data_IF_977324359832
#
_entry.id   IF_977324359832
#
_cell.length_a   1.000
_cell.length_b   1.000
_cell.length_c   1.000
_cell.angle_alpha   90.00
_cell.angle_beta   90.00
_cell.angle_gamma   90.00
#
_symmetry.space_group_name_H-M   'P 1'
#
loop_
_entity.id
_entity.type
_entity.pdbx_description
1 polymer ?
#
# COMPACT_ATOMS: atom_id res chain seq x y z
N UNK A 1 5.96 -39.48 33.31
CA UNK A 1 4.99 -38.80 32.35
C UNK A 1 4.61 -39.53 31.10
N UNK A 2 3.23 -39.77 31.16
CA UNK A 2 3.09 -40.92 30.45
C UNK A 2 2.43 -40.62 29.10
N UNK A 3 2.65 -41.09 27.74
CA UNK A 3 2.21 -41.05 26.59
C UNK A 3 0.81 -39.64 26.48
N UNK A 4 0.14 -40.10 26.94
CA UNK A 4 -1.39 -39.46 27.47
C UNK A 4 -1.12 -37.83 27.82
N UNK A 5 0.11 -37.52 28.86
CA UNK A 5 0.21 -36.38 29.48
C UNK A 5 1.47 -35.24 27.59
N UNK A 6 1.28 -36.50 27.48
CA UNK A 6 2.01 -35.20 26.33
C UNK A 6 1.22 -35.31 25.08
N UNK A 7 0.60 -35.82 24.96
CA UNK A 7 -0.95 -35.56 23.79
C UNK A 7 -1.54 -34.60 24.57
N UNK A 8 -1.87 -34.35 25.46
CA UNK A 8 -2.95 -33.39 26.13
C UNK A 8 -2.18 -31.83 26.34
N UNK A 9 -0.47 -32.01 26.18
CA UNK A 9 0.38 -31.20 26.17
C UNK A 9 0.22 -30.43 24.98
N UNK A 10 0.41 -31.38 23.95
CA UNK A 10 0.91 -31.07 22.45
C UNK A 10 -0.55 -30.20 21.91
N UNK A 11 -2.00 -31.18 22.18
CA UNK A 11 -3.17 -30.48 22.16
C UNK A 11 -3.71 -29.28 22.40
N UNK A 12 -2.88 -29.22 23.58
CA UNK A 12 -2.97 -27.45 24.46
C UNK A 12 -2.26 -27.04 23.65
N UNK A 13 -1.25 -26.91 23.53
CA UNK A 13 -0.38 -26.23 22.73
C UNK A 13 -0.55 -25.47 21.34
N UNK A 14 -1.27 -26.55 20.42
CA UNK A 14 -1.80 -26.33 19.17
C UNK A 14 -2.58 -26.07 19.69
N UNK A 15 -3.88 -25.57 20.35
CA UNK A 15 -5.07 -25.10 20.74
C UNK A 15 -4.77 -23.61 20.83
N UNK A 16 -3.74 -23.16 21.53
CA UNK A 16 -3.77 -21.87 21.77
C UNK A 16 -2.89 -21.23 20.67
N UNK A 17 -1.73 -21.96 19.65
CA UNK A 17 -1.57 -21.67 19.23
C UNK A 17 -2.29 -21.10 17.79
N UNK A 18 -3.52 -22.28 17.28
CA UNK A 18 -4.21 -21.87 16.76
C UNK A 18 -5.13 -20.17 17.47
N UNK A 19 -5.73 -20.14 18.27
CA UNK A 19 -6.24 -19.15 18.99
C UNK A 19 -5.66 -17.64 18.65
N UNK A 20 -3.93 -17.84 19.06
CA UNK A 20 -3.29 -16.32 19.15
C UNK A 20 -3.27 -16.04 17.53
N UNK A 21 -3.08 -17.10 16.37
CA UNK A 21 -2.86 -17.01 15.05
C UNK A 21 -4.85 -15.94 14.67
N UNK A 22 -5.78 -16.51 15.02
CA UNK A 22 -6.75 -16.53 15.01
C UNK A 22 -6.89 -14.25 15.26
N UNK A 23 -6.78 -13.94 16.59
CA UNK A 23 -6.64 -13.27 17.31
C UNK A 23 -5.70 -12.27 16.42
N UNK A 24 -4.72 -12.94 16.29
CA UNK A 24 -3.25 -12.12 15.11
C UNK A 24 -4.08 -11.48 14.14
N UNK A 25 -4.81 -12.28 13.38
CA UNK A 25 -5.06 -12.06 11.74
C UNK A 25 -6.44 -11.15 12.10
N UNK A 26 -7.28 -11.37 13.32
CA UNK A 26 -8.95 -10.41 13.50
C UNK A 26 -8.21 -9.09 13.75
N UNK A 27 -7.18 -8.86 14.38
CA UNK A 27 -7.21 -7.59 14.69
C UNK A 27 -6.31 -7.02 13.98
N UNK A 28 -5.12 -7.68 12.92
CA UNK A 28 -4.53 -7.54 11.66
C UNK A 28 -5.79 -6.62 10.78
N UNK A 29 -7.00 -7.13 10.76
CA UNK A 29 -8.00 -6.96 9.71
C UNK A 29 -8.56 -5.74 10.36
N UNK A 30 -8.59 -5.36 11.49
CA UNK A 30 -9.38 -4.14 12.29
C UNK A 30 -8.19 -3.01 12.00
N UNK A 31 -7.11 -3.31 12.15
CA UNK A 31 -5.92 -2.49 11.93
C UNK A 31 -6.54 -1.92 10.46
N UNK A 32 -6.17 -2.91 9.40
CA UNK A 32 -6.05 -2.54 7.80
C UNK A 32 -7.42 -1.74 7.49
N UNK A 33 -8.75 -1.86 8.42
CA UNK A 33 -9.80 -0.77 8.45
C UNK A 33 -10.09 -0.02 9.03
N UNK A 34 -9.03 0.07 9.84
CA UNK A 34 -8.98 1.56 10.57
C UNK A 34 -7.97 2.71 9.75
N UNK A 35 -6.90 2.33 9.28
CA UNK A 35 -5.82 2.42 8.67
C UNK A 35 -6.55 2.94 7.08
N UNK A 36 -7.35 2.49 6.49
CA UNK A 36 -7.96 2.55 5.20
C UNK A 36 -8.90 3.89 5.80
N UNK A 37 -9.96 4.27 6.68
CA UNK A 37 -11.01 4.68 7.23
C UNK A 37 -9.99 6.19 7.27
N UNK A 38 -9.44 6.04 8.17
CA UNK A 38 -8.00 7.36 8.45
C UNK A 38 -7.56 8.21 7.32
N UNK A 39 -7.20 6.84 6.69
CA UNK A 39 -6.02 7.68 5.30
C UNK A 39 -6.89 7.60 4.14
N UNK A 40 -8.28 7.45 3.64
CA UNK A 40 -8.86 7.29 3.00
C UNK A 40 -9.07 8.97 2.49
N UNK A 41 -9.38 9.86 2.93
CA UNK A 41 -9.44 11.37 2.48
C UNK A 41 -8.40 12.06 2.32
N UNK A 42 -6.73 11.54 2.76
CA UNK A 42 -5.66 11.87 1.88
C UNK A 42 -5.38 11.24 0.16
N UNK A 43 -6.01 9.66 0.52
CA UNK A 43 -5.60 8.93 -0.81
C UNK A 43 -6.41 9.92 -1.73
N UNK A 44 -7.98 9.85 -1.73
CA UNK A 44 -8.97 11.06 -2.51
C UNK A 44 -8.01 12.23 -3.30
N UNK A 45 -7.88 12.87 -1.73
CA UNK A 45 -6.85 14.25 -2.30
C UNK A 45 -6.14 14.10 -3.19
N UNK A 46 -5.08 12.82 -2.83
CA UNK A 46 -3.59 12.82 -3.52
C UNK A 46 -4.04 12.63 -4.77
N UNK A 47 -4.70 11.54 -5.15
CA UNK A 47 -5.62 11.10 -6.39
C UNK A 47 -5.92 12.28 -7.65
N UNK A 48 -7.11 12.78 -6.64
CA UNK A 48 -7.63 14.25 -7.64
C UNK A 48 -6.56 14.71 -7.58
N UNK A 49 -5.69 15.60 -6.79
CA UNK A 49 -4.44 16.41 -7.55
C UNK A 49 -3.91 15.87 -8.28
N UNK A 50 -3.13 14.49 -8.81
CA UNK A 50 -2.33 13.58 -9.60
C UNK A 50 -2.80 13.74 -11.03
N UNK A 51 -4.48 13.69 -10.93
CA UNK A 51 -5.22 13.14 -12.10
C UNK A 51 -5.84 14.74 -12.70
N UNK A 52 -6.16 15.78 -11.60
CA UNK A 52 -6.83 16.66 -12.38
C UNK A 52 -5.96 17.53 -14.01
N UNK A 53 -6.72 18.16 -14.49
CA UNK A 53 -6.08 19.05 -15.34
C UNK A 53 -5.46 20.23 -15.11
N UNK A 54 -5.10 21.02 -15.41
CA UNK A 54 -3.61 21.98 -14.90
C UNK A 54 -5.26 23.21 -14.74
N UNK A 55 -4.72 23.64 -13.65
CA UNK A 55 -5.87 25.32 -13.08
C UNK A 55 -6.95 24.27 -12.95
N UNK A 56 -7.02 23.03 -12.28
CA UNK A 56 -8.48 22.69 -11.51
C UNK A 56 -8.46 22.57 -10.18
N UNK A 57 -7.21 22.81 -9.49
CA UNK A 57 -7.16 22.62 -8.21
C UNK A 57 -6.13 23.68 -7.85
N UNK A 58 -5.87 24.78 -6.62
CA UNK A 58 -4.95 25.31 -6.42
C UNK A 58 -3.82 24.61 -5.48
N UNK A 59 -4.54 23.56 -4.49
CA UNK A 59 -3.98 22.46 -3.35
C UNK A 59 -4.55 21.29 -2.92
N UNK A 60 -3.80 20.83 -2.41
CA UNK A 60 -4.36 19.81 -1.72
C UNK A 60 -5.93 20.45 -0.69
N UNK A 61 -6.06 21.51 -0.01
CA UNK A 61 -6.94 22.21 0.82
C UNK A 61 -7.95 22.48 0.02
N UNK A 62 -8.19 22.74 -1.30
CA UNK A 62 -8.86 22.81 -2.41
C UNK A 62 -9.32 22.33 -2.85
N UNK A 63 -8.93 21.09 -3.04
CA UNK A 63 -9.01 19.62 -3.28
C UNK A 63 -10.62 19.32 -2.57
N UNK A 64 -10.47 19.38 -1.11
CA UNK A 64 -11.12 19.05 0.13
C UNK A 64 -11.97 19.89 0.17
N UNK A 65 -11.44 21.05 -0.23
CA UNK A 65 -12.51 22.04 -0.06
C UNK A 65 -14.01 21.98 -1.31
N UNK A 66 -13.27 21.74 -2.50
CA UNK A 66 -14.40 21.81 -3.05
C UNK A 66 -14.99 20.62 -3.49
N UNK A 67 -14.29 19.01 -2.62
CA UNK A 67 -14.49 17.81 -2.42
C UNK A 67 -16.32 18.24 -1.69
N UNK A 68 -16.07 18.72 -0.08
CA UNK A 68 -17.26 19.15 0.74
C UNK A 68 -18.22 19.61 -0.18
N UNK A 69 -17.81 20.38 -0.58
CA UNK A 69 -18.96 21.92 -1.39
C UNK A 69 -19.50 20.90 -1.49
N UNK A 70 -19.11 20.04 -2.93
CA UNK A 70 -19.96 18.90 -3.89
C UNK A 70 -20.77 17.88 -3.50
N UNK A 71 -20.49 17.30 -2.42
CA UNK A 71 -20.77 15.89 -2.22
C UNK A 71 -20.54 15.65 -0.76
N UNK A 72 -20.32 16.79 -0.41
CA UNK A 72 -20.42 16.96 1.48
C UNK A 72 -19.41 15.90 2.43
N UNK A 73 -19.23 15.88 3.03
CA UNK A 73 -18.22 15.32 4.11
C UNK A 73 -18.45 13.56 4.00
N UNK A 74 -19.05 13.38 3.33
CA UNK A 74 -18.94 11.49 2.99
C UNK A 74 -18.60 11.38 1.30
N UNK A 75 -18.41 12.72 1.01
CA UNK A 75 -17.94 12.81 -0.47
C UNK A 75 -16.33 12.70 -0.33
N UNK A 76 -15.51 12.60 0.70
CA UNK A 76 -13.58 12.48 0.90
C UNK A 76 -14.05 11.18 1.13
N UNK A 77 -15.12 9.86 0.70
CA UNK A 77 -14.67 8.53 1.14
C UNK A 77 -15.42 7.76 -0.32
N UNK A 78 -15.42 8.90 -1.69
CA UNK A 78 -15.59 8.17 -2.41
C UNK A 78 -14.18 7.41 -3.04
N UNK A 79 -14.19 5.85 -3.48
CA UNK A 79 -13.38 5.17 -3.86
C UNK A 79 -13.14 4.12 -3.00
N UNK A 80 -14.10 4.49 -1.27
CA UNK A 80 -13.22 3.66 -0.04
C UNK A 80 -13.43 2.25 0.10
N UNK A 81 -14.37 1.74 -0.56
CA UNK A 81 -14.59 -0.18 -0.97
C UNK A 81 -13.62 -0.81 -1.94
N UNK A 82 -13.23 -1.04 -2.02
CA UNK A 82 -11.48 -1.44 -3.11
C UNK A 82 -11.10 -1.51 -2.53
N UNK A 83 -10.10 -0.74 -1.38
CA UNK A 83 -9.17 -0.99 -0.24
C UNK A 83 -10.18 -1.65 0.56
N UNK A 84 -10.97 -1.44 1.33
CA UNK A 84 -11.55 -2.62 2.16
C UNK A 84 -11.44 -3.58 1.83
N UNK A 85 -12.29 -4.43 0.76
CA UNK A 85 -12.35 -5.87 0.09
C UNK A 85 -10.82 -6.25 -0.15
N UNK A 86 -10.01 -5.43 -0.87
CA UNK A 86 -8.54 -5.72 -1.22
C UNK A 86 -7.46 -5.55 -0.16
N UNK A 87 -7.75 -4.78 1.40
CA UNK A 87 -6.91 -5.00 2.25
C UNK A 87 -6.33 -6.31 2.53
N UNK A 88 -6.81 -7.17 3.02
CA UNK A 88 -6.43 -8.93 3.67
C UNK A 88 -5.94 -9.68 2.62
N UNK A 89 -6.49 -9.75 1.05
CA UNK A 89 -6.22 -10.77 0.20
C UNK A 89 -4.83 -10.00 -0.69
N UNK A 90 -4.62 -8.37 -0.18
CA UNK A 90 -3.43 -7.94 -0.80
C UNK A 90 -2.61 -8.32 -0.12
N UNK A 91 -2.70 -8.13 1.52
CA UNK A 91 -1.80 -8.48 2.28
C UNK A 91 -1.45 -9.90 2.69
N UNK A 92 -2.31 -10.66 2.77
CA UNK A 92 -1.97 -12.41 2.56
C UNK A 92 -0.92 -12.26 1.53
N UNK A 93 -1.36 -12.28 -0.25
CA UNK A 93 -0.92 -12.57 -1.05
C UNK A 93 0.68 -11.90 -1.02
N UNK A 94 1.05 -10.74 -0.58
CA UNK A 94 2.21 -10.21 -0.38
C UNK A 94 2.78 -10.54 0.64
N UNK A 95 3.03 -11.47 1.92
CA UNK A 95 3.49 -11.93 2.74
C UNK A 95 4.05 -13.11 1.96
N UNK A 96 3.05 -14.24 1.64
CA UNK A 96 3.18 -15.15 1.15
C UNK A 96 4.35 -14.92 -0.25
N UNK A 97 3.92 -14.06 -1.18
CA UNK A 97 4.80 -14.30 -2.23
C UNK A 97 6.16 -13.03 -1.50
N UNK A 98 6.12 -12.77 -0.71
CA UNK A 98 7.65 -11.92 -0.18
C UNK A 98 8.33 -13.16 0.27
N UNK A 99 7.41 -14.02 1.40
CA UNK A 99 8.65 -15.29 1.67
C UNK A 99 8.52 -16.58 0.52
N UNK A 100 8.16 -16.56 -0.58
CA UNK A 100 8.09 -17.62 -1.72
C UNK A 100 9.83 -16.31 -2.12
N UNK A 101 9.56 -15.56 -2.04
CA UNK A 101 10.79 -14.38 -2.66
C UNK A 101 12.20 -14.63 -2.35
N UNK A 102 11.96 -14.91 -0.81
CA UNK A 102 12.89 -15.04 0.00
C UNK A 102 13.27 -16.23 -0.52
N UNK A 103 12.85 -17.37 -0.25
CA UNK A 103 13.52 -18.55 -0.95
C UNK A 103 14.17 -18.87 -1.71
N UNK A 104 13.26 -18.11 -2.76
CA UNK A 104 13.83 -17.77 -4.08
C UNK A 104 15.55 -17.59 -4.09
N UNK A 105 15.50 -16.28 -3.79
CA UNK A 105 16.69 -15.60 -3.60
C UNK A 105 17.91 -16.33 -2.66
N UNK A 106 17.70 -17.08 -1.72
CA UNK A 106 18.16 -17.91 -0.70
C UNK A 106 18.78 -18.67 -1.85
N UNK A 107 18.13 -19.91 -2.62
CA UNK A 107 18.66 -20.66 -3.43
C UNK A 107 19.38 -20.43 -4.84
N UNK A 108 19.49 -19.23 -5.18
CA UNK A 108 19.97 -18.87 -6.26
C UNK A 108 21.26 -17.83 -5.68
N UNK A 109 21.83 -18.06 -4.76
CA UNK A 109 23.02 -17.05 -4.22
C UNK A 109 24.14 -18.12 -4.36
N UNK A 110 25.01 -18.34 -5.37
CA UNK A 110 26.07 -19.36 -5.09
C UNK A 110 26.72 -18.92 -3.89
N UNK A 111 27.48 -19.74 -3.17
CA UNK A 111 28.80 -19.49 -2.63
C UNK A 111 28.16 -18.67 -1.09
N UNK A 112 26.97 -19.80 -0.47
CA UNK A 112 26.23 -18.33 0.30
C UNK A 112 27.61 -19.03 2.03
N UNK A 113 27.45 -17.77 2.41
CA UNK A 113 28.63 -18.25 3.56
C UNK A 113 27.84 -17.82 5.03
N UNK A 114 26.77 -17.30 4.75
CA UNK A 114 25.83 -16.86 6.19
C UNK A 114 24.25 -17.46 6.37
N UNK A 115 23.83 -17.61 6.97
CA UNK A 115 22.23 -18.46 6.80
C UNK A 115 21.43 -16.98 6.69
N UNK A 116 21.29 -16.18 7.16
CA UNK A 116 20.81 -14.79 6.94
C UNK A 116 21.05 -14.20 5.71
N UNK A 117 19.93 -13.50 4.87
CA UNK A 117 19.52 -12.67 3.77
C UNK A 117 20.18 -11.74 3.76
N UNK A 118 21.21 -11.08 3.14
CA UNK A 118 21.73 -9.66 3.06
C UNK A 118 20.69 -8.51 2.27
N UNK A 119 20.78 -7.11 3.14
CA UNK A 119 19.75 -6.20 2.62
C UNK A 119 19.33 -6.56 0.99
N UNK A 120 20.79 -6.84 0.39
CA UNK A 120 20.31 -6.67 -0.82
C UNK A 120 19.40 -7.45 -1.77
N UNK A 121 19.58 -8.86 -1.00
CA UNK A 121 18.58 -9.72 -0.98
C UNK A 121 17.13 -9.68 -0.33
N UNK A 122 17.13 -9.08 0.58
CA UNK A 122 15.41 -8.76 0.82
C UNK A 122 15.14 -7.88 -0.02
N UNK A 123 16.12 -6.57 -0.68
CA UNK A 123 15.07 -6.03 -1.44
C UNK A 123 14.97 -6.14 -2.65
N UNK A 124 15.90 -7.37 -3.28
CA UNK A 124 15.36 -8.15 -4.40
C UNK A 124 14.22 -9.47 -4.30
N UNK A 125 14.10 -9.73 -3.17
CA UNK A 125 12.64 -10.28 -2.71
C UNK A 125 11.51 -9.31 -2.54
N UNK A 126 11.68 -8.27 -2.13
CA UNK A 126 10.96 -7.49 -1.29
C UNK A 126 10.09 -6.68 -3.08
N UNK A 127 11.28 -6.90 -4.35
CA UNK A 127 10.73 -6.59 -5.61
C UNK A 127 10.51 -7.76 -5.93
N UNK A 128 10.52 -9.12 -6.20
CA UNK A 128 9.93 -9.67 -6.93
C UNK A 128 8.31 -10.40 -6.51
N UNK A 129 8.36 -9.97 -5.11
CA UNK A 129 6.91 -10.24 -4.39
C UNK A 129 5.98 -9.31 -5.07
N UNK A 130 6.19 -7.89 -5.40
CA UNK A 130 5.32 -7.14 -6.24
C UNK A 130 5.05 -7.77 -7.23
N UNK A 131 5.55 -9.08 -8.27
CA UNK A 131 4.70 -9.31 -9.37
C UNK A 131 3.36 -10.09 -8.93
N UNK A 132 3.13 -10.89 -7.93
CA UNK A 132 1.91 -12.18 -7.97
C UNK A 132 1.30 -11.00 -7.24
N UNK A 133 1.55 -9.82 -6.64
CA UNK A 133 0.93 -9.00 -5.54
C UNK A 133 -0.20 -8.28 -6.44
N UNK A 134 0.54 -7.62 -7.56
CA UNK A 134 -0.05 -7.04 -8.34
C UNK A 134 -1.50 -7.91 -8.80
N UNK A 135 -1.38 -8.99 -9.23
CA UNK A 135 -2.66 -9.47 -9.34
C UNK A 135 -3.62 -9.19 -9.11
N UNK A 136 -4.05 -9.27 -7.63
CA UNK A 136 -4.74 -8.61 -6.56
C UNK A 136 -4.76 -6.93 -6.54
N UNK A 137 -3.63 -6.24 -6.20
CA UNK A 137 -3.57 -4.75 -6.11
C UNK A 137 -4.04 -3.75 -7.31
N UNK A 138 -3.95 -4.77 -8.53
CA UNK A 138 -3.95 -3.75 -9.84
C UNK A 138 -5.47 -3.64 -10.32
N UNK A 139 -6.12 -4.43 -9.81
CA UNK A 139 -7.98 -4.48 -10.42
C UNK A 139 -9.01 -3.70 -9.13
N UNK A 140 -8.08 -3.78 -7.95
CA UNK A 140 -8.48 -3.08 -6.47
C UNK A 140 -8.05 -1.62 -6.66
N UNK A 141 -6.55 -1.17 -6.78
CA UNK A 141 -6.17 0.17 -7.32
C UNK A 141 -7.00 0.95 -8.38
N UNK A 142 -7.10 0.21 -9.52
CA UNK A 142 -7.76 0.96 -10.46
C UNK A 142 -9.22 1.38 -10.22
N UNK A 143 -10.11 0.69 -9.76
CA UNK A 143 -11.06 0.63 -9.48
C UNK A 143 -11.44 1.68 -8.49
N UNK A 144 -10.29 1.61 -7.22
CA UNK A 144 -10.19 3.02 -6.36
C UNK A 144 -9.89 4.54 -6.69
N UNK A 145 -8.79 4.47 -7.89
CA UNK A 145 -8.58 5.59 -9.00
C UNK A 145 -10.04 5.95 -9.63
N UNK A 146 -10.74 4.96 -10.43
CA UNK A 146 -11.03 5.59 -11.27
C UNK A 146 -12.77 5.79 -10.74
N UNK A 147 -13.10 5.65 -9.23
CA UNK A 147 -14.25 5.83 -8.06
C UNK A 147 -14.21 7.41 -7.65
N UNK A 148 -12.53 7.51 -6.99
CA UNK A 148 -12.65 9.29 -6.76
C UNK A 148 -12.13 10.06 -7.10
N UNK A 149 -11.89 9.69 -8.79
CA UNK A 149 -11.92 10.87 -10.07
C UNK A 149 -13.01 10.85 -10.46
N UNK A 150 -14.15 10.26 -9.92
CA UNK A 150 -15.52 10.12 -10.68
C UNK A 150 -16.31 11.54 -9.62
N UNK A 151 -16.64 12.44 -10.59
CA UNK A 151 -17.35 13.45 -10.55
C UNK A 151 -16.68 14.44 -10.58
N UNK A 152 -15.54 14.61 -10.90
CA UNK A 152 -14.10 15.27 -10.89
C UNK A 152 -14.57 15.70 -12.23
N UNK A 153 -14.78 15.89 -12.77
CA UNK A 153 -14.92 16.69 -14.55
C UNK A 153 -16.72 16.52 -14.86
N UNK A 154 -17.73 16.52 -13.44
CA UNK A 154 -18.94 16.72 -13.86
C UNK A 154 -20.08 15.21 -13.04
N UNK A 155 -20.75 15.04 -13.67
CA UNK A 155 -21.79 13.63 -13.40
C UNK A 155 -20.88 12.59 -13.17
N UNK A 156 -21.47 12.24 -11.83
CA UNK A 156 -20.99 10.64 -11.47
C UNK A 156 -21.22 9.29 -12.72
N UNK A 157 -20.33 8.75 -13.26
CA UNK A 157 -20.48 7.96 -14.16
C UNK A 157 -20.66 6.36 -13.33
N UNK A 158 -20.38 6.52 -11.86
CA UNK A 158 -19.96 5.34 -11.13
C UNK A 158 -20.92 4.88 -10.41
N UNK A 159 -21.68 3.27 -9.89
CA UNK A 159 -22.57 3.56 -8.89
C UNK A 159 -21.58 2.81 -7.72
N UNK A 160 -20.43 2.06 -7.97
CA UNK A 160 -19.60 1.43 -7.17
C UNK A 160 -18.77 0.63 -7.89
N UNK A 161 -18.04 -0.39 -6.98
CA UNK A 161 -16.91 -0.99 -7.75
C UNK A 161 -16.71 -1.86 -8.80
N UNK A 162 -17.89 -2.51 -8.10
CA UNK A 162 -18.53 -4.01 -9.26
C UNK A 162 -18.86 -3.41 -10.30
N UNK A 163 -20.03 -2.26 -10.34
CA UNK A 163 -20.01 -1.21 -11.46
C UNK A 163 -19.22 -0.77 -12.57
N UNK A 164 -17.78 -0.41 -11.38
CA UNK A 164 -16.22 -0.16 -12.49
C UNK A 164 -15.85 -1.12 -13.08
N UNK A 165 -15.80 -2.33 -12.24
CA UNK A 165 -15.06 -3.68 -12.94
C UNK A 165 -15.54 -4.35 -14.17
N UNK A 166 -17.22 -3.94 -14.16
CA UNK A 166 -18.18 -4.64 -15.13
C UNK A 166 -18.27 -3.41 -16.21
N UNK A 167 -17.99 -2.51 -16.07
CA UNK A 167 -17.20 -1.20 -17.49
C UNK A 167 -16.40 -1.42 -17.91
N UNK A 168 -15.35 -1.91 -17.12
CA UNK A 168 -13.97 -1.81 -17.44
C UNK A 168 -14.17 -3.11 -18.69
N UNK A 169 -14.32 -4.43 -18.17
CA UNK A 169 -14.35 -5.37 -18.81
C UNK A 169 -15.52 -5.24 -20.33
N UNK A 170 -16.57 -4.53 -20.18
CA UNK A 170 -16.69 -3.90 -21.39
C UNK A 170 -15.93 -3.36 -22.43
N UNK A 171 -15.60 -2.47 -21.77
CA UNK A 171 -14.67 -0.90 -22.78
C UNK A 171 -13.36 -1.87 -23.59
N UNK A 172 -12.82 -3.05 -22.55
CA UNK A 172 -11.47 -3.54 -23.45
C UNK A 172 -11.45 -4.95 -22.15
N UNK A 173 -12.15 -6.03 -22.16
CA UNK A 173 -11.51 -7.20 -21.48
C UNK A 173 -10.66 -6.92 -19.96
N UNK A 174 -10.47 -8.34 -20.03
CA UNK A 174 -9.35 -8.14 -18.40
C UNK A 174 -8.34 -7.27 -18.85
N UNK A 175 -7.87 -6.99 -20.42
CA UNK A 175 -6.81 -5.63 -20.66
C UNK A 175 -7.00 -4.49 -19.82
N UNK A 176 -8.18 -4.29 -19.64
CA UNK A 176 -8.50 -2.99 -19.52
C UNK A 176 -8.37 -3.17 -18.00
N UNK A 177 -8.67 -4.07 -17.17
CA UNK A 177 -8.84 -4.17 -15.90
C UNK A 177 -7.75 -4.23 -15.21
N UNK A 178 -6.29 -4.61 -16.08
CA UNK A 178 -5.11 -4.58 -15.37
C UNK A 178 -3.85 -3.76 -15.87
N UNK A 179 -4.96 -2.60 -16.89
CA UNK A 179 -3.70 -1.29 -17.43
C UNK A 179 -3.31 -0.82 -15.91
N UNK A 180 -2.40 -0.28 -16.38
CA UNK A 180 -1.37 0.07 -15.05
C UNK A 180 -1.01 -0.65 -14.41
N UNK A 181 -0.83 -1.81 -14.52
CA UNK A 181 -0.09 -3.06 -13.71
C UNK A 181 1.49 -2.50 -13.81
N UNK A 182 2.15 -2.28 -15.04
CA UNK A 182 3.39 -1.88 -15.04
C UNK A 182 3.42 -0.99 -14.50
N UNK A 183 2.91 0.06 -14.45
CA UNK A 183 3.02 1.33 -13.30
C UNK A 183 3.32 1.07 -11.81
N UNK A 184 2.28 0.46 -11.66
CA UNK A 184 1.90 0.00 -10.27
C UNK A 184 3.34 -1.38 -9.62
N UNK A 185 3.68 -1.75 -10.28
CA UNK A 185 5.09 -2.97 -10.02
C UNK A 185 6.53 -1.52 -10.48
N UNK A 186 6.19 -0.67 -11.00
CA UNK A 186 7.58 0.32 -11.25
C UNK A 186 7.25 1.45 -9.86
N UNK A 187 6.26 1.31 -9.25
CA UNK A 187 6.40 2.33 -8.35
C UNK A 187 6.60 1.42 -6.84
N UNK A 188 5.98 0.17 -6.93
CA UNK A 188 6.10 -0.89 -5.69
C UNK A 188 7.53 -1.50 -5.35
N UNK A 189 8.36 -1.84 -6.70
CA UNK A 189 9.41 -2.48 -6.58
C UNK A 189 10.49 -1.26 -5.95
N UNK A 190 10.55 -0.16 -6.63
CA UNK A 190 12.10 0.69 -5.72
C UNK A 190 11.62 1.13 -4.82
N UNK A 191 10.30 1.48 -4.36
CA UNK A 191 9.77 2.03 -3.38
C UNK A 191 10.01 1.43 -2.28
N UNK A 192 10.07 0.13 -2.01
CA UNK A 192 10.15 -1.48 -1.33
C UNK A 192 11.58 -1.59 -1.15
N UNK A 193 12.44 -1.23 -2.09
CA UNK A 193 13.90 -1.36 -1.99
C UNK A 193 14.58 -0.27 -1.43
N UNK A 194 13.66 1.50 -1.78
CA UNK A 194 14.25 2.58 -0.93
C UNK A 194 13.83 2.24 0.31
N UNK A 195 12.60 1.92 1.00
CA UNK A 195 11.93 1.56 1.86
C UNK A 195 13.06 0.51 3.29
N UNK A 196 13.40 -0.24 2.99
CA UNK A 196 14.50 -1.27 3.54
C UNK A 196 15.68 -0.71 3.82
N UNK A 197 16.35 -0.05 2.56
CA UNK A 197 17.75 0.42 2.29
C UNK A 197 17.49 1.55 3.73
N UNK A 198 16.38 2.36 3.47
CA UNK A 198 16.40 3.47 4.34
C UNK A 198 16.34 2.70 5.77
N UNK A 199 15.72 1.97 5.81
CA UNK A 199 14.99 1.32 7.65
C UNK A 199 16.10 0.88 7.96
N UNK A 200 17.17 0.20 7.08
CA UNK A 200 18.17 -0.60 7.96
C UNK A 200 19.45 0.90 8.27
N UNK A 201 19.84 1.52 7.18
CA UNK A 201 20.42 2.71 7.36
C UNK A 201 20.25 3.77 8.23
N UNK A 202 18.97 3.58 8.67
CA UNK A 202 18.53 4.49 10.04
C UNK A 202 18.85 4.01 10.93
N UNK A 203 18.43 2.25 10.89
CA UNK A 203 18.94 1.22 12.19
C UNK A 203 20.17 1.25 12.54
N UNK A 204 21.26 1.11 12.11
CA UNK A 204 22.50 1.04 11.93
C UNK A 204 22.77 2.45 12.34
N UNK A 205 22.91 3.63 12.18
CA UNK A 205 23.02 5.17 12.47
C UNK A 205 22.36 4.83 13.93
N UNK A 206 21.62 4.51 14.49
CA UNK A 206 20.74 4.86 15.69
C UNK A 206 21.11 3.49 16.76
N UNK A 207 21.70 2.70 16.46
CA UNK A 207 22.32 1.26 17.64
C UNK A 207 23.45 1.89 17.78
N UNK A 208 23.78 2.26 18.97
CA UNK A 208 25.00 2.79 20.03
C UNK A 208 26.35 1.37 19.52
N UNK A 209 27.18 1.89 19.78
CA UNK A 209 28.73 0.65 19.33
C UNK A 209 28.57 -0.14 20.13
N UNK A 210 28.63 -1.43 19.90
CA UNK A 210 28.56 -2.81 20.55
C UNK A 210 27.44 -3.18 21.28
N UNK A 211 26.17 -2.31 20.93
CA UNK A 211 25.29 -3.51 20.92
C UNK A 211 24.45 -4.15 19.33
N UNK A 212 23.12 -4.59 19.41
CA UNK A 212 22.71 -5.29 18.44
C UNK A 212 21.47 -4.16 18.28
N UNK A 213 21.23 -4.88 16.82
CA UNK A 213 20.58 -3.62 16.01
C UNK A 213 18.91 -4.64 16.51
N UNK A 214 18.42 -5.29 17.20
CA UNK A 214 17.67 -5.80 18.02
C UNK A 214 17.50 -5.33 19.09
N UNK A 215 18.31 -4.66 20.31
CA UNK A 215 18.27 -4.11 20.81
C UNK A 215 18.07 -2.51 21.19
N UNK A 216 17.40 -2.02 20.02
CA UNK A 216 16.73 -1.02 19.30
C UNK A 216 15.36 -0.61 20.66
N UNK A 217 15.72 0.65 21.23
CA UNK A 217 14.37 1.15 21.91
C UNK A 217 13.69 1.69 20.99
N UNK A 218 11.82 1.28 21.34
CA UNK A 218 11.22 1.76 20.49
C UNK A 218 10.90 3.06 19.63
N UNK A 219 11.93 4.18 20.06
CA UNK A 219 12.03 5.56 19.43
C UNK A 219 12.94 5.48 18.42
N UNK A 220 13.91 4.73 18.30
CA UNK A 220 14.65 4.59 17.47
C UNK A 220 14.13 3.50 16.38
N UNK A 221 13.10 2.97 16.56
CA UNK A 221 12.67 2.08 15.53
C UNK A 221 11.28 3.03 14.79
N UNK A 222 10.77 3.34 15.52
CA UNK A 222 9.92 4.46 14.66
C UNK A 222 10.75 5.67 13.84
N UNK A 223 11.48 6.02 14.51
CA UNK A 223 12.67 7.26 13.45
C UNK A 223 12.88 6.11 12.10
N UNK A 224 13.19 4.82 12.64
CA UNK A 224 14.08 4.18 11.56
C UNK A 224 12.58 3.73 10.41
N UNK A 225 11.82 3.75 10.84
CA UNK A 225 10.21 3.25 10.50
C UNK A 225 9.81 4.68 9.47
N UNK A 226 10.00 5.68 10.04
CA UNK A 226 9.66 6.98 9.63
C UNK A 226 10.09 7.52 8.09
N UNK A 227 11.87 7.62 8.81
CA UNK A 227 12.30 8.10 7.78
C UNK A 227 12.81 6.59 6.37
N UNK A 228 12.20 5.58 6.34
CA UNK A 228 11.88 4.85 5.40
C UNK A 228 11.10 5.10 4.81
N UNK A 229 9.52 5.55 5.46
CA UNK A 229 8.25 5.66 4.87
C UNK A 229 8.83 7.06 3.96
N UNK A 230 9.36 7.72 4.56
CA UNK A 230 9.93 9.45 3.41
C UNK A 230 10.53 8.54 2.32
N UNK A 231 11.15 7.83 2.58
CA UNK A 231 12.09 7.82 1.26
C UNK A 231 11.69 6.83 0.51
N UNK A 232 10.96 6.06 0.86
CA UNK A 232 10.05 5.23 0.15
C UNK A 232 8.94 5.85 -1.08
N UNK A 233 8.50 7.07 -0.58
CA UNK A 233 7.28 7.64 -1.29
C UNK A 233 8.07 9.04 -2.01
N UNK A 234 9.28 9.64 -1.23
CA UNK A 234 10.19 10.32 -2.07
C UNK A 234 10.60 9.83 -3.76
N UNK A 235 10.61 8.48 -3.81
CA UNK A 235 10.75 7.88 -5.15
C UNK A 235 9.75 7.02 -6.07
N UNK A 236 8.50 7.08 -4.99
CA UNK A 236 7.53 6.42 -5.33
C UNK A 236 6.70 6.87 -5.80
N UNK A 237 6.52 8.72 -5.64
CA UNK A 237 5.22 9.76 -5.75
C UNK A 237 5.59 9.47 -7.68
N UNK A 238 6.54 10.39 -8.31
CA UNK A 238 6.94 10.25 -9.71
C UNK A 238 5.97 8.96 -10.42
N UNK A 239 6.26 7.73 -10.39
CA UNK A 239 5.43 6.15 -10.84
C UNK A 239 4.40 6.58 -10.02
N UNK A 240 3.27 6.47 -8.91
CA UNK A 240 2.07 7.06 -8.54
C UNK A 240 1.59 7.95 -9.47
N UNK A 241 2.10 9.20 -9.51
CA UNK A 241 1.83 10.33 -10.59
C UNK A 241 1.14 9.76 -12.15
N UNK A 242 2.04 9.06 -12.66
CA UNK A 242 1.90 8.59 -13.92
C UNK A 242 0.51 7.23 -13.72
N UNK A 243 1.06 6.20 -12.65
CA UNK A 243 -0.23 5.49 -12.70
C UNK A 243 -1.45 5.81 -12.45
N UNK A 244 -1.89 6.85 -11.78
CA UNK A 244 -2.98 7.45 -11.64
C UNK A 244 -3.49 7.96 -12.71
N UNK A 245 -2.83 8.84 -13.67
CA UNK A 245 -3.24 9.55 -14.85
C UNK A 245 -3.58 8.37 -15.95
N UNK A 246 -2.41 7.34 -16.23
CA UNK A 246 -2.56 6.27 -16.62
C UNK A 246 -4.02 5.46 -16.50
N UNK A 247 -4.33 5.39 -15.52
CA UNK A 247 -5.78 4.12 -14.97
C UNK A 247 -6.68 5.00 -14.53
N UNK A 248 -6.27 6.43 -14.63
CA UNK A 248 -7.84 7.25 -14.97
C UNK A 248 -8.26 8.12 -15.89
N UNK A 249 -7.19 7.91 -17.03
CA UNK A 249 -7.17 8.34 -18.30
C UNK A 249 -8.29 7.86 -19.03
N UNK A 250 -9.36 8.16 -20.28
CA UNK A 250 -9.63 7.07 -21.17
C UNK A 250 -8.71 6.52 -22.00
N UNK A 251 -9.57 4.62 -22.66
CA UNK A 251 -9.02 4.28 -23.62
C UNK A 251 -8.45 5.05 -24.85
N UNK A 252 -7.09 5.04 -25.25
CA UNK A 252 -6.18 5.69 -25.91
C UNK A 252 -5.46 6.64 -25.79
N UNK A 253 -5.64 7.17 -24.80
CA UNK A 253 -5.37 8.86 -24.48
C UNK A 253 -3.33 8.66 -24.18
N UNK A 254 -3.39 7.16 -23.85
CA UNK A 254 -1.42 6.80 -23.45
C UNK A 254 -1.41 5.47 -24.49
N UNK A 255 -0.32 4.97 -25.18
CA UNK A 255 0.70 4.10 -25.01
C UNK A 255 0.78 3.31 -24.30
N UNK A 256 0.97 4.41 -23.19
CA UNK A 256 1.85 3.56 -21.87
C UNK A 256 2.33 4.52 -20.81
N UNK A 257 3.15 3.82 -19.99
CA UNK A 257 3.64 4.84 -18.63
C UNK A 257 4.67 5.80 -19.16
N UNK A 258 5.33 5.32 -20.27
CA UNK A 258 6.81 6.50 -21.16
C UNK A 258 5.74 7.18 -21.87
N UNK A 259 5.10 7.05 -22.50
CA UNK A 259 3.77 8.18 -23.05
C UNK A 259 3.20 8.89 -22.85
N UNK A 260 2.93 8.29 -21.04
CA UNK A 260 2.34 9.49 -19.88
C UNK A 260 2.85 10.52 -19.45
N UNK A 261 4.58 9.99 -19.57
CA UNK A 261 5.39 10.66 -19.01
C UNK A 261 5.74 11.64 -19.85
N UNK A 262 5.97 11.48 -20.95
CA UNK A 262 6.15 12.36 -21.85
C UNK A 262 4.97 13.43 -22.20
N UNK A 263 3.66 12.64 -21.93
CA UNK A 263 3.05 13.79 -22.39
C UNK A 263 2.38 14.76 -21.22
N UNK A 264 2.59 13.78 -19.84
CA UNK A 264 2.67 14.97 -18.51
C UNK A 264 3.41 15.86 -18.45
N UNK A 265 4.82 15.73 -18.70
CA UNK A 265 5.94 16.88 -18.11
C UNK A 265 5.93 17.95 -19.59
N UNK A 266 5.48 17.41 -20.63
CA UNK A 266 5.06 18.55 -22.02
C UNK A 266 4.04 19.74 -21.21
N UNK A 267 2.87 19.00 -20.98
CA UNK A 267 1.61 19.55 -20.65
C UNK A 267 1.74 20.29 -19.18
N UNK A 268 2.49 20.01 -18.12
CA UNK A 268 2.04 20.24 -16.90
C UNK A 268 3.56 20.86 -16.24
N UNK A 269 4.56 20.22 -16.92
CA UNK A 269 6.16 20.23 -16.48
C UNK A 269 6.56 19.68 -15.26
N UNK A 270 7.94 18.82 -15.03
CA UNK A 270 8.47 18.17 -14.55
C UNK A 270 8.06 18.24 -13.15
N UNK A 271 7.49 19.09 -12.40
CA UNK A 271 7.11 19.50 -10.83
C UNK A 271 5.70 18.42 -10.76
N UNK A 272 4.84 18.41 -11.95
CA UNK A 272 3.53 17.72 -12.00
C UNK A 272 4.01 15.90 -11.54
N UNK A 273 5.37 15.52 -11.72
CA UNK A 273 5.18 14.29 -11.06
C UNK A 273 5.53 14.18 -9.55
N UNK A 274 5.58 15.14 -9.22
CA UNK A 274 6.03 14.99 -7.30
C UNK A 274 4.08 15.64 -6.79
N UNK A 275 2.88 15.74 -7.70
CA UNK A 275 1.80 16.01 -7.28
C UNK A 275 1.15 15.14 -6.57
N UNK A 276 0.78 15.45 -5.20
CA UNK A 276 0.42 14.43 -4.30
C UNK A 276 1.08 14.10 -3.08
N UNK A 277 2.75 14.82 -3.20
CA UNK A 277 3.53 14.21 -2.46
C UNK A 277 3.24 14.75 -0.64
N UNK A 278 2.73 16.19 -0.62
CA UNK A 278 1.77 16.82 1.05
C UNK A 278 1.13 15.40 1.43
N UNK A 279 0.35 15.60 0.65
CA UNK A 279 -1.38 14.36 1.20
C UNK A 279 -0.97 13.21 1.30
N UNK A 280 0.48 12.81 0.59
CA UNK A 280 0.98 11.33 1.14
C UNK A 280 1.75 11.63 2.60
N UNK A 281 2.24 12.43 2.46
CA UNK A 281 3.02 12.54 3.86
C UNK A 281 2.29 13.01 5.01
N UNK A 282 1.46 13.67 4.69
CA UNK A 282 0.15 14.03 5.98
C UNK A 282 -0.65 12.67 6.55
N UNK A 283 -0.60 12.02 5.33
CA UNK A 283 -1.32 10.46 5.57
C UNK A 283 -0.55 9.87 6.68
N UNK A 284 0.56 9.66 6.09
CA UNK A 284 1.50 8.82 7.00
C UNK A 284 1.13 8.32 8.47
N UNK A 285 1.20 9.69 9.39
CA UNK A 285 1.08 9.32 10.66
C UNK A 285 -0.53 9.23 10.87
N UNK A 286 -1.38 9.84 10.76
CA UNK A 286 -2.84 9.81 11.02
C UNK A 286 -3.11 7.87 11.03
N UNK A 287 -2.50 7.54 9.84
CA UNK A 287 -3.07 5.79 9.11
C UNK A 287 -2.52 5.43 9.98
N UNK A 288 -1.07 5.47 10.18
CA UNK A 288 -0.43 4.42 10.96
C UNK A 288 -0.67 4.56 12.49
N UNK A 289 -1.18 5.70 12.90
CA UNK A 289 -1.69 5.94 14.35
C UNK A 289 -3.01 4.78 14.42
N UNK A 290 -4.27 5.11 13.33
CA UNK A 290 -5.33 4.29 13.16
C UNK A 290 -4.90 2.78 13.46
N UNK A 291 -3.98 2.16 12.38
CA UNK A 291 -3.84 0.59 12.03
C UNK A 291 -3.25 0.50 14.26
N UNK A 292 -2.22 0.95 14.29
CA UNK A 292 -2.17 0.59 15.95
C UNK A 292 -3.22 0.70 16.88
N UNK A 293 -3.78 1.71 17.21
CA UNK A 293 -5.15 1.69 17.71
C UNK A 293 -6.47 0.47 17.34
N UNK A 294 -6.19 0.57 16.18
CA UNK A 294 -7.02 -0.75 15.55
C UNK A 294 -6.67 -1.91 16.35
N UNK A 295 -5.24 -2.56 16.08
CA UNK A 295 -4.91 -3.69 16.58
C UNK A 295 -5.27 -4.00 17.77
N UNK A 296 -4.47 -2.94 18.63
CA UNK A 296 -4.31 -2.88 20.36
C UNK A 296 -6.37 -3.03 20.57
N UNK A 297 -7.09 -2.48 20.06
CA UNK A 297 -8.67 -1.95 20.49
C UNK A 297 -8.79 -3.42 20.05
N UNK A 298 -9.10 -4.27 19.49
CA UNK A 298 -9.49 -5.18 19.15
C UNK A 298 -8.95 -6.33 19.60
N UNK A 299 -7.70 -6.51 20.18
CA UNK A 299 -7.00 -7.74 20.26
C UNK A 299 -7.80 -7.47 21.91
N UNK A 300 -7.61 -6.54 22.45
CA UNK A 300 -7.97 -6.29 24.52
C UNK A 300 -9.89 -7.15 24.26
N UNK A 301 -10.54 -6.63 22.79
CA UNK A 301 -11.63 -7.25 23.09
C UNK A 301 -11.97 -8.28 22.72
N UNK A 302 -10.82 -9.20 21.90
CA UNK A 302 -10.88 -10.49 21.75
C UNK A 302 -10.33 -11.58 22.62
N UNK A 303 -8.85 -10.70 23.17
CA UNK A 303 -8.80 -11.36 24.98
C UNK A 303 -9.90 -11.21 25.93
N UNK A 304 -10.91 -10.38 25.78
CA UNK A 304 -12.18 -10.40 26.84
C UNK A 304 -13.77 -11.70 26.27
N UNK A 305 -12.62 -12.23 25.17
CA UNK A 305 -14.01 -13.62 24.58
C UNK A 305 -13.55 -14.24 24.92
N UNK A 306 -11.97 -14.52 24.79
CA UNK A 306 -11.13 -15.89 24.05
C UNK A 306 -9.92 -16.05 25.28
#
# INVERSE_FOLDING_TARGET
MSDIEAGEIEGTRAANSATENVKSFLSGGFGGVAAVLVGHPFDLTKTRLQTAAPGTYRGAIDVVKQAVARDGAFGLYRGVVPPLLGVTPIFALSFWAYDASKAVVYALTPNRKEASLSSAELAAAGFMSAVPTTLVTAPVERAKVLLQVDGQAGKAKYKGVFDVIGHLYREGGIKSIYRGSVATVARDGPGSAAYFAAYEVTKKFLTPAGASPNDLHLGSIIMAGGTAGVAMWAIAIPPDVLKSRLQSAPTGTYSGIMDCARKTIAADGVKALWKGFGPAMARAFPANAATFLGVEASRKLLDGFF
#
